data_IF_714358512739
#
_entry.id   IF_714358512739
#
_cell.length_a   1.000
_cell.length_b   1.000
_cell.length_c   1.000
_cell.angle_alpha   90.00
_cell.angle_beta   90.00
_cell.angle_gamma   90.00
#
_symmetry.space_group_name_H-M   'P 1'
#
loop_
_entity.id
_entity.type
_entity.pdbx_description
1 polymer ?
#
# COMPACT_ATOMS: atom_id res chain seq x y z
N UNK A 1 15.12 55.68 15.04
CA UNK A 1 15.97 56.28 14.34
C UNK A 1 16.10 55.28 13.06
N UNK A 2 15.90 55.52 11.68
CA UNK A 2 16.91 55.78 10.99
C UNK A 2 17.84 54.75 10.53
N UNK A 3 17.90 54.41 9.30
CA UNK A 3 17.75 55.48 8.10
C UNK A 3 17.88 53.58 6.72
N UNK A 4 17.47 54.69 5.69
CA UNK A 4 16.90 53.50 4.20
C UNK A 4 18.06 53.49 2.92
N UNK A 5 17.53 53.08 2.01
CA UNK A 5 18.32 53.17 0.35
C UNK A 5 19.69 51.94 0.11
N UNK A 6 19.33 51.82 -1.00
CA UNK A 6 18.81 52.38 -2.23
C UNK A 6 18.25 50.67 -3.19
N UNK A 7 17.86 51.27 -4.62
CA UNK A 7 17.58 50.47 -5.69
C UNK A 7 18.37 50.27 -7.41
N UNK A 8 19.06 49.82 -7.81
CA UNK A 8 18.54 49.15 -9.48
C UNK A 8 17.85 47.65 -9.56
N UNK A 9 17.34 47.87 -10.62
CA UNK A 9 16.94 48.62 -12.13
C UNK A 9 17.53 48.21 -13.34
N UNK A 10 16.75 47.57 -14.09
CA UNK A 10 16.97 47.96 -15.62
C UNK A 10 18.13 47.03 -16.16
N UNK A 11 18.09 45.92 -17.67
CA UNK A 11 16.74 46.22 -18.20
C UNK A 11 16.97 45.40 -19.79
N UNK A 12 16.20 44.06 -20.23
CA UNK A 12 15.40 43.88 -21.21
C UNK A 12 16.55 44.35 -22.84
N UNK A 13 16.76 43.29 -23.77
CA UNK A 13 17.12 43.36 -24.92
C UNK A 13 16.36 41.86 -25.81
N UNK A 14 15.88 42.20 -27.05
CA UNK A 14 15.25 41.40 -27.82
C UNK A 14 16.00 40.85 -28.95
N UNK A 15 15.41 39.56 -30.03
CA UNK A 15 16.35 39.68 -31.01
C UNK A 15 15.18 38.03 -31.95
N UNK A 16 14.66 38.41 -32.81
CA UNK A 16 13.98 37.39 -33.80
C UNK A 16 14.11 37.20 -35.29
N UNK A 17 13.85 36.18 -35.55
CA UNK A 17 13.04 35.33 -36.89
C UNK A 17 13.54 35.42 -38.16
N UNK A 18 13.12 34.60 -39.36
CA UNK A 18 13.22 34.78 -40.39
C UNK A 18 14.35 34.09 -41.14
N UNK A 19 14.54 32.96 -42.18
CA UNK A 19 13.20 32.68 -43.20
C UNK A 19 14.10 31.85 -44.28
N UNK A 20 13.82 30.62 -44.56
CA UNK A 20 14.02 29.89 -46.00
C UNK A 20 15.03 29.59 -46.57
N UNK A 21 15.35 28.40 -47.15
CA UNK A 21 14.93 28.19 -48.60
C UNK A 21 15.03 26.54 -49.01
N UNK A 22 14.27 25.89 -49.65
CA UNK A 22 14.70 24.62 -50.47
C UNK A 22 14.55 24.64 -52.10
N UNK A 23 15.09 23.33 -52.54
CA UNK A 23 14.95 22.67 -53.88
C UNK A 23 13.93 21.65 -53.42
N UNK A 24 13.49 20.95 -54.93
CA UNK A 24 12.42 19.67 -54.76
C UNK A 24 12.80 18.88 -56.05
N UNK A 25 13.04 17.56 -55.90
CA UNK A 25 12.37 16.20 -56.86
C UNK A 25 12.29 15.07 -55.97
N UNK A 26 11.67 13.98 -56.03
CA UNK A 26 11.08 13.99 -57.01
C UNK A 26 9.73 12.76 -56.67
N UNK A 27 8.62 12.72 -57.49
CA UNK A 27 7.53 11.41 -56.63
C UNK A 27 7.34 10.06 -57.89
N UNK A 28 7.48 8.85 -56.31
CA UNK A 28 7.42 7.86 -57.02
C UNK A 28 6.13 7.10 -55.87
N UNK A 29 5.04 6.85 -56.47
CA UNK A 29 3.99 5.91 -55.54
C UNK A 29 4.07 4.40 -54.90
N UNK A 30 3.41 4.50 -53.52
CA UNK A 30 3.29 3.61 -53.09
C UNK A 30 2.42 3.75 -52.09
N UNK A 31 1.40 2.89 -52.31
CA UNK A 31 -0.25 2.66 -51.77
C UNK A 31 0.24 1.51 -50.12
N UNK A 32 0.34 2.24 -49.22
CA UNK A 32 0.14 1.71 -48.33
C UNK A 32 -0.41 2.28 -47.03
N UNK A 33 -1.57 1.99 -46.44
CA UNK A 33 -3.06 2.45 -45.80
C UNK A 33 -2.11 1.80 -44.54
N UNK A 34 -1.52 2.27 -43.39
CA UNK A 34 -1.66 1.93 -41.76
C UNK A 34 -2.20 2.55 -41.14
N UNK A 35 -3.52 2.60 -40.83
CA UNK A 35 -3.85 2.86 -39.17
C UNK A 35 -2.99 2.38 -38.01
N UNK A 36 -2.85 2.98 -37.59
CA UNK A 36 -2.40 2.75 -36.35
C UNK A 36 -3.00 3.11 -34.85
N UNK A 37 -4.07 2.18 -34.69
CA UNK A 37 -5.01 2.25 -33.26
C UNK A 37 -3.89 2.30 -32.32
N UNK A 38 -3.99 3.24 -30.92
CA UNK A 38 -3.31 3.67 -30.21
C UNK A 38 -3.78 2.91 -28.70
N UNK A 39 -4.53 1.82 -28.53
CA UNK A 39 -4.74 1.48 -26.88
C UNK A 39 -3.85 0.80 -26.55
N UNK A 40 -3.13 1.56 -25.60
CA UNK A 40 -2.09 1.30 -24.58
C UNK A 40 -3.10 0.99 -23.31
N UNK A 41 -3.59 -0.40 -23.45
CA UNK A 41 -4.16 -1.12 -22.39
C UNK A 41 -2.95 -1.72 -21.46
N UNK A 42 -2.46 -1.19 -20.22
CA UNK A 42 -1.66 -0.81 -19.63
C UNK A 42 -1.88 -2.40 -18.55
N UNK A 43 -2.05 -3.31 -19.10
CA UNK A 43 -2.39 -4.68 -17.89
C UNK A 43 -1.03 -4.82 -17.22
N UNK A 44 -0.83 -4.26 -15.99
CA UNK A 44 -0.39 -4.90 -15.03
C UNK A 44 -0.65 -6.04 -14.09
N UNK A 45 -0.57 -7.25 -14.69
CA UNK A 45 -0.48 -8.63 -14.29
C UNK A 45 1.03 -8.82 -14.32
N UNK A 46 1.39 -8.25 -13.08
CA UNK A 46 2.55 -8.98 -12.79
C UNK A 46 2.92 -10.03 -12.73
N UNK A 47 3.86 -11.01 -13.02
CA UNK A 47 3.67 -12.77 -13.13
C UNK A 47 4.42 -13.13 -11.95
N UNK A 48 3.47 -13.18 -11.23
CA UNK A 48 3.89 -13.76 -9.70
C UNK A 48 4.89 -15.45 -10.09
N UNK A 49 6.28 -15.25 -9.81
CA UNK A 49 6.80 -16.96 -9.64
C UNK A 49 6.21 -17.76 -8.55
N UNK A 50 6.70 -18.97 -9.43
CA UNK A 50 5.87 -20.30 -8.63
C UNK A 50 6.95 -20.16 -7.16
N UNK A 51 7.84 -19.20 -6.46
CA UNK A 51 8.06 -19.29 -5.45
C UNK A 51 7.21 -18.05 -4.56
N UNK A 52 7.27 -16.96 -5.38
CA UNK A 52 6.18 -16.08 -4.48
C UNK A 52 4.70 -16.57 -4.11
N UNK A 53 4.26 -17.50 -4.50
CA UNK A 53 3.31 -17.79 -4.52
C UNK A 53 2.92 -18.75 -3.15
N UNK A 54 4.28 -19.32 -2.77
CA UNK A 54 4.31 -19.69 -1.72
C UNK A 54 4.75 -18.77 -0.17
N UNK A 55 5.86 -18.14 -0.89
CA UNK A 55 5.46 -17.13 0.51
C UNK A 55 4.77 -16.52 1.29
N UNK A 56 3.75 -16.42 -0.17
CA UNK A 56 2.33 -15.49 0.49
C UNK A 56 1.32 -16.40 1.60
N UNK A 57 1.57 -17.97 0.71
CA UNK A 57 0.71 -18.80 1.48
C UNK A 57 1.18 -18.90 2.73
N UNK A 58 2.98 -18.85 3.22
CA UNK A 58 3.64 -18.70 4.28
C UNK A 58 4.22 -19.73 4.62
N UNK A 59 4.96 -20.19 3.59
CA UNK A 59 5.64 -21.10 3.27
C UNK A 59 7.39 -20.89 2.58
N UNK A 60 8.34 -20.84 3.36
CA UNK A 60 9.36 -20.10 3.05
C UNK A 60 10.49 -20.82 4.34
N UNK A 61 11.48 -20.75 3.82
CA UNK A 61 12.45 -21.08 4.87
C UNK A 61 13.28 -19.76 5.59
N UNK A 62 14.12 -19.90 6.68
CA UNK A 62 14.53 -18.95 7.56
C UNK A 62 16.34 -17.58 6.74
N UNK A 63 16.65 -18.65 5.80
CA UNK A 63 17.47 -17.72 5.03
C UNK A 63 16.98 -16.91 3.86
N UNK A 64 15.47 -16.79 3.72
CA UNK A 64 14.80 -16.26 2.47
C UNK A 64 14.55 -14.84 2.93
N UNK A 65 14.32 -14.76 4.66
CA UNK A 65 13.81 -13.32 5.20
C UNK A 65 14.90 -12.61 4.92
N UNK A 66 14.70 -11.13 4.58
CA UNK A 66 15.79 -9.63 4.44
C UNK A 66 14.59 -8.69 5.51
N UNK A 67 15.66 -7.57 5.96
CA UNK A 67 15.09 -6.60 6.54
C UNK A 67 14.38 -5.71 5.62
N UNK A 68 13.37 -5.08 6.25
CA UNK A 68 12.13 -3.92 5.29
C UNK A 68 12.33 -2.76 6.11
N UNK A 69 11.72 -1.53 5.45
CA UNK A 69 11.87 -0.53 5.96
C UNK A 69 10.28 0.22 5.53
N UNK A 70 10.38 1.43 6.33
CA UNK A 70 8.98 1.48 6.43
C UNK A 70 8.47 2.37 5.11
N UNK A 71 8.98 2.64 4.06
CA UNK A 71 8.71 3.22 2.45
C UNK A 71 8.47 1.77 1.57
N UNK A 72 8.81 0.59 2.54
CA UNK A 72 7.70 -0.64 1.71
C UNK A 72 6.34 -0.45 1.81
N UNK A 73 5.89 0.59 3.18
CA UNK A 73 4.68 0.61 3.16
C UNK A 73 4.35 2.07 2.66
N UNK A 74 4.98 2.75 2.15
CA UNK A 74 4.48 4.78 2.01
C UNK A 74 3.52 4.47 1.39
N UNK A 75 2.25 5.52 1.41
CA UNK A 75 1.12 5.83 1.08
C UNK A 75 0.32 6.02 2.05
N UNK A 76 -0.98 6.18 1.23
CA UNK A 76 -2.29 6.74 2.30
C UNK A 76 -3.14 5.38 2.06
N UNK A 77 -3.74 4.63 2.50
CA UNK A 77 -4.50 3.73 3.25
C UNK A 77 -5.91 3.69 4.05
N UNK A 78 -6.59 2.85 3.62
CA UNK A 78 -8.10 2.68 3.88
C UNK A 78 -8.14 1.42 5.04
N UNK A 79 -9.07 1.50 5.87
CA UNK A 79 -9.44 0.67 6.72
C UNK A 79 -10.71 -0.34 5.64
N UNK A 80 -10.64 -1.28 5.87
CA UNK A 80 -11.51 -2.65 4.77
C UNK A 80 -12.93 -2.65 5.91
N UNK A 81 -12.77 -2.73 7.31
CA UNK A 81 -13.81 -2.70 8.34
C UNK A 81 -15.00 -1.92 7.45
N UNK A 82 -15.47 -0.56 7.17
CA UNK A 82 -16.11 0.29 6.61
C UNK A 82 -16.74 -1.17 5.60
N UNK A 83 -16.16 -1.19 4.49
CA UNK A 83 -16.78 -2.25 3.37
C UNK A 83 -17.18 -3.32 4.03
N UNK A 84 -16.38 -3.99 5.18
CA UNK A 84 -17.62 -5.33 5.63
C UNK A 84 -18.67 -5.18 6.26
N UNK A 85 -18.83 -3.37 7.04
CA UNK A 85 -20.20 -2.72 7.74
C UNK A 85 -21.28 -3.04 6.64
N UNK A 86 -20.76 -2.31 5.47
CA UNK A 86 -22.04 -1.89 4.80
C UNK A 86 -22.43 -3.05 3.29
N UNK A 87 -22.22 -4.06 3.64
CA UNK A 87 -22.36 -5.19 2.81
C UNK A 87 -21.50 -5.15 1.42
N UNK A 88 -20.33 -4.35 1.17
CA UNK A 88 -19.04 -4.20 -0.10
C UNK A 88 -18.47 -5.24 -0.70
N UNK A 89 -18.17 -5.95 1.01
CA UNK A 89 -17.60 -7.11 0.81
C UNK A 89 -18.34 -8.34 0.67
N UNK A 90 -19.92 -8.32 0.90
CA UNK A 90 -20.45 -9.62 0.48
C UNK A 90 -20.38 -10.76 -0.54
N UNK A 91 -19.50 -9.93 -1.61
CA UNK A 91 -19.46 -11.10 -2.99
C UNK A 91 -17.80 -12.15 -2.38
N UNK A 92 -16.78 -11.38 -1.58
CA UNK A 92 -15.66 -12.07 -1.50
C UNK A 92 -16.18 -13.08 -0.40
N UNK A 93 -17.09 -12.56 0.82
CA UNK A 93 -17.72 -13.79 1.54
C UNK A 93 -18.13 -14.65 1.07
N UNK A 94 -19.15 -14.51 -0.05
CA UNK A 94 -19.72 -15.69 -1.07
C UNK A 94 -18.23 -16.45 -1.55
N UNK A 95 -17.63 -16.07 -2.15
CA UNK A 95 -16.62 -16.88 -3.24
C UNK A 95 -16.05 -17.34 -2.04
N UNK A 96 -15.40 -17.09 -0.70
CA UNK A 96 -14.47 -17.96 -0.15
C UNK A 96 -15.59 -18.79 1.01
N UNK A 97 -16.69 -19.31 0.96
CA UNK A 97 -17.53 -19.71 1.07
C UNK A 97 -18.01 -21.06 -0.07
N UNK A 98 -17.56 -21.06 -1.38
CA UNK A 98 -17.63 -21.76 -2.19
C UNK A 98 -16.42 -22.49 -2.43
N UNK A 99 -15.32 -22.19 -1.80
CA UNK A 99 -13.88 -22.85 -1.32
C UNK A 99 -13.45 -23.05 0.03
N UNK A 100 -14.39 -22.98 0.39
CA UNK A 100 -13.95 -22.73 1.78
C UNK A 100 -14.63 -23.87 2.90
N UNK A 101 -14.40 -23.99 3.98
CA UNK A 101 -15.31 -25.14 5.07
C UNK A 101 -16.42 -24.26 6.02
N UNK A 102 -16.66 -23.26 5.46
CA UNK A 102 -17.92 -22.00 6.24
C UNK A 102 -18.68 -21.79 5.73
N UNK A 103 -20.01 -21.32 6.14
CA UNK A 103 -20.54 -20.71 5.16
C UNK A 103 -20.50 -18.61 5.15
N UNK A 104 -20.91 -18.13 4.05
CA UNK A 104 -20.43 -16.70 4.23
C UNK A 104 -21.06 -16.42 4.87
N UNK A 105 -21.78 -16.18 5.53
CA UNK A 105 -22.06 -15.92 7.16
C UNK A 105 -21.25 -16.05 8.24
N UNK A 106 -20.53 -17.15 8.59
CA UNK A 106 -19.37 -17.29 9.47
C UNK A 106 -17.91 -17.04 8.87
N UNK A 107 -17.99 -16.65 7.54
CA UNK A 107 -16.92 -15.72 7.33
C UNK A 107 -17.03 -13.98 7.60
N UNK A 108 -18.40 -14.07 7.62
CA UNK A 108 -18.56 -12.28 7.86
C UNK A 108 -17.83 -11.97 9.27
N UNK A 109 -18.51 -12.95 10.09
CA UNK A 109 -18.04 -13.20 11.66
C UNK A 109 -16.41 -13.34 11.96
N UNK A 110 -16.41 -13.97 10.89
CA UNK A 110 -14.87 -14.24 11.38
C UNK A 110 -14.16 -12.78 10.87
N UNK A 111 -14.18 -12.49 9.63
CA UNK A 111 -13.68 -11.24 9.25
C UNK A 111 -13.55 -10.18 9.82
N UNK A 112 -15.26 -10.07 10.56
CA UNK A 112 -15.55 -8.97 11.33
C UNK A 112 -14.94 -8.84 12.80
N UNK A 113 -14.17 -10.15 13.17
CA UNK A 113 -13.46 -10.04 14.22
C UNK A 113 -11.98 -9.57 13.77
N UNK A 114 -11.25 -9.80 13.04
CA UNK A 114 -10.09 -9.44 12.38
C UNK A 114 -10.13 -8.25 11.99
N UNK A 115 -11.22 -7.56 11.58
CA UNK A 115 -11.16 -6.58 10.54
C UNK A 115 -11.05 -5.22 11.50
N UNK A 116 -11.81 -5.24 12.75
CA UNK A 116 -12.06 -4.55 13.47
C UNK A 116 -10.89 -3.32 14.57
N UNK A 117 -11.32 -2.13 13.80
CA UNK A 117 -11.13 -1.17 14.43
C UNK A 117 -11.51 -0.01 14.17
N UNK A 118 -11.14 1.20 14.90
CA UNK A 118 -12.41 2.82 14.51
C UNK A 118 -10.84 3.57 13.94
N UNK A 119 -9.84 3.41 14.06
CA UNK A 119 -9.19 3.51 12.99
C UNK A 119 -9.26 3.68 11.55
N UNK A 120 -10.05 4.30 10.75
CA UNK A 120 -10.57 4.50 9.55
C UNK A 120 -9.37 4.54 8.17
N UNK A 121 -8.37 5.14 8.75
CA UNK A 121 -7.26 5.57 7.63
C UNK A 121 -5.69 5.66 8.36
N UNK A 122 -4.86 5.29 7.13
CA UNK A 122 -3.29 5.21 7.50
C UNK A 122 -2.70 6.08 6.65
N UNK A 123 -2.06 6.86 7.36
CA UNK A 123 -0.84 7.87 6.25
C UNK A 123 0.63 7.52 6.51
N UNK A 124 1.18 6.86 5.92
CA UNK A 124 2.64 6.59 6.15
C UNK A 124 3.53 7.85 5.19
N UNK A 125 4.61 7.88 5.21
CA UNK A 125 5.32 9.16 4.60
C UNK A 125 6.88 9.21 5.70
N UNK A 126 8.02 8.74 5.09
CA UNK A 126 9.39 8.45 5.46
C UNK A 126 9.22 7.92 7.03
N UNK A 127 9.89 9.11 7.72
CA UNK A 127 10.15 7.87 9.05
C UNK A 127 8.59 8.00 9.67
N UNK A 128 7.53 9.02 9.51
CA UNK A 128 6.14 9.25 9.96
C UNK A 128 5.04 8.33 9.83
N UNK A 129 4.42 7.79 10.65
CA UNK A 129 2.79 6.74 10.73
C UNK A 129 1.97 7.54 11.28
N UNK A 130 0.78 8.41 10.45
CA UNK A 130 -0.18 8.79 10.91
C UNK A 130 -1.38 8.21 10.79
N UNK A 131 -2.34 7.62 12.15
CA UNK A 131 -3.70 7.10 12.33
C UNK A 131 -4.69 8.43 11.93
N UNK A 132 -5.31 7.65 11.68
CA UNK A 132 -6.81 8.86 11.39
C UNK A 132 -8.23 8.22 12.25
N UNK A 133 -8.95 8.55 13.12
CA UNK A 133 -10.09 8.04 13.60
C UNK A 133 -11.19 9.01 13.48
N UNK A 134 -12.40 9.14 13.26
CA UNK A 134 -13.62 9.80 12.43
C UNK A 134 -12.70 11.30 11.96
N UNK A 135 -11.43 11.01 11.04
CA UNK A 135 -10.53 12.31 11.05
C UNK A 135 -9.30 12.43 11.66
N UNK A 136 -9.64 12.27 13.06
CA UNK A 136 -8.98 13.20 14.39
C UNK A 136 -7.19 12.45 13.81
N UNK A 137 -6.54 12.85 13.82
CA UNK A 137 -5.33 12.98 13.26
C UNK A 137 -4.45 12.31 14.48
N UNK A 138 -3.16 11.20 14.88
CA UNK A 138 -2.73 10.64 15.56
C UNK A 138 -1.55 10.17 14.95
N UNK A 139 -0.11 10.81 15.26
CA UNK A 139 0.74 10.21 14.56
C UNK A 139 2.23 10.45 15.23
N UNK A 140 2.97 9.07 14.99
CA UNK A 140 3.83 8.40 15.49
C UNK A 140 5.04 8.82 14.57
N UNK A 141 6.42 9.19 14.84
CA UNK A 141 7.87 8.48 14.08
C UNK A 141 8.31 7.34 14.79
N UNK A 142 8.64 6.22 13.76
CA UNK A 142 9.34 5.12 13.68
C UNK A 142 10.28 5.23 13.25
N UNK A 143 11.44 3.72 14.43
CA UNK A 143 12.48 2.93 13.87
C UNK A 143 12.22 2.27 13.80
N UNK A 144 12.99 1.27 12.99
CA UNK A 144 12.98 -0.82 12.38
C UNK A 144 13.34 -0.61 13.34
N UNK A 145 12.80 -1.96 14.22
CA UNK A 145 13.33 -2.77 15.47
C UNK A 145 13.23 -4.46 15.69
N UNK A 146 13.62 -4.42 14.00
CA UNK A 146 14.21 -5.95 13.27
C UNK A 146 12.35 -6.72 13.20
N UNK A 147 12.54 -7.92 13.29
CA UNK A 147 11.70 -8.64 12.38
C UNK A 147 11.50 -9.63 13.27
N UNK A 148 10.00 -10.57 13.26
CA UNK A 148 9.54 -11.56 14.39
C UNK A 148 8.85 -12.59 13.39
N UNK A 149 9.92 -13.97 13.80
CA UNK A 149 8.71 -15.08 12.89
C UNK A 149 7.72 -15.90 13.42
N UNK A 150 6.33 -15.43 13.20
CA UNK A 150 5.40 -16.17 13.85
C UNK A 150 5.19 -17.56 13.06
N UNK A 151 5.18 -18.89 13.59
CA UNK A 151 4.78 -20.25 13.52
C UNK A 151 3.29 -19.88 14.10
N UNK A 152 2.09 -20.55 12.73
CA UNK A 152 0.39 -20.93 12.87
C UNK A 152 0.37 -22.12 12.81
N UNK A 153 -0.57 -22.03 14.27
CA UNK A 153 -1.09 -23.75 14.16
C UNK A 153 -1.78 -24.81 13.02
N UNK A 154 -1.77 -24.17 12.18
CA UNK A 154 -1.79 -25.05 10.59
C UNK A 154 -0.25 -25.51 9.68
N UNK A 155 0.79 -24.64 10.32
CA UNK A 155 2.26 -25.35 10.26
C UNK A 155 2.46 -24.01 9.46
N UNK A 156 1.92 -22.94 8.47
CA UNK A 156 2.05 -22.30 7.57
C UNK A 156 2.58 -21.10 8.63
N UNK A 157 3.16 -19.97 7.51
CA UNK A 157 4.41 -19.20 8.96
C UNK A 157 4.16 -17.66 8.44
N UNK A 158 4.23 -16.50 8.81
CA UNK A 158 4.43 -14.80 8.74
C UNK A 158 5.11 -14.64 9.45
N UNK A 159 5.86 -13.23 8.97
CA UNK A 159 6.71 -12.10 9.54
C UNK A 159 5.92 -11.13 9.46
N UNK A 160 6.46 -10.65 10.88
CA UNK A 160 6.45 -9.69 12.02
C UNK A 160 7.14 -8.33 11.77
N UNK A 161 7.01 -7.24 10.64
CA UNK A 161 7.92 -6.15 10.73
C UNK A 161 7.57 -4.83 11.79
N UNK A 162 8.58 -4.99 12.38
CA UNK A 162 8.54 -4.11 13.64
C UNK A 162 9.00 -2.75 13.86
N UNK A 163 8.21 -1.71 14.65
CA UNK A 163 8.87 -0.66 14.21
C UNK A 163 8.58 0.26 15.64
N UNK A 164 9.51 0.66 16.86
CA UNK A 164 9.39 1.29 18.32
C UNK A 164 9.36 3.10 17.68
N UNK A 165 8.45 3.54 18.07
CA UNK A 165 8.05 5.28 18.29
C UNK A 165 9.27 5.78 18.77
N UNK A 166 10.10 5.89 17.71
CA UNK A 166 11.02 7.44 18.07
C UNK A 166 10.72 9.05 18.37
N UNK A 167 9.18 8.92 18.13
CA UNK A 167 8.48 10.46 18.38
C UNK A 167 7.39 10.98 18.36
N UNK A 168 6.94 11.72 17.69
CA UNK A 168 5.78 12.14 17.39
C UNK A 168 4.73 12.34 18.48
N UNK A 169 3.43 12.41 18.07
CA UNK A 169 2.47 12.65 19.55
C UNK A 169 2.99 11.61 20.87
N UNK A 170 2.33 11.97 22.14
CA UNK A 170 2.48 11.79 23.12
C UNK A 170 1.55 10.30 23.14
N UNK A 171 0.45 10.22 22.89
CA UNK A 171 -0.61 9.27 22.36
C UNK A 171 -0.65 8.56 21.50
N UNK A 172 0.60 8.27 20.47
CA UNK A 172 0.93 7.88 19.50
C UNK A 172 1.18 6.20 20.05
N UNK A 173 1.12 5.06 19.21
CA UNK A 173 1.73 3.80 19.58
C UNK A 173 3.06 3.98 20.17
N UNK A 174 3.08 3.26 21.15
CA UNK A 174 4.92 3.10 21.36
C UNK A 174 5.69 2.14 20.66
N UNK A 175 4.72 0.98 19.87
CA UNK A 175 5.31 0.11 18.50
C UNK A 175 4.12 -0.44 17.46
N UNK A 176 4.45 -0.37 16.58
CA UNK A 176 3.35 -1.08 15.28
C UNK A 176 4.45 -2.32 15.51
N UNK A 177 3.43 -2.81 14.10
CA UNK A 177 3.74 -4.15 13.67
C UNK A 177 2.93 -4.58 11.85
N UNK A 178 3.76 -4.50 10.81
CA UNK A 178 3.34 -5.13 9.80
C UNK A 178 3.37 -6.35 9.31
N UNK A 179 1.80 -6.97 8.56
CA UNK A 179 1.95 -8.40 7.92
C UNK A 179 1.55 -8.55 6.56
N UNK A 180 2.48 -8.18 5.80
CA UNK A 180 1.30 -8.13 4.13
C UNK A 180 2.05 -9.04 3.35
N UNK A 181 2.53 -10.20 4.42
CA UNK A 181 2.68 -11.88 2.94
C UNK A 181 3.83 -11.78 2.41
N UNK A 182 4.58 -10.64 2.34
CA UNK A 182 6.01 -10.43 1.92
C UNK A 182 7.18 -10.86 3.14
N UNK A 183 8.34 -11.34 2.79
CA UNK A 183 9.29 -11.61 3.24
C UNK A 183 10.95 -11.24 2.95
N UNK A 184 10.93 -9.93 2.08
CA UNK A 184 11.82 -9.13 1.72
C UNK A 184 11.29 -7.53 1.14
N UNK A 185 12.22 -7.09 0.96
CA UNK A 185 11.97 -5.70 0.32
C UNK A 185 10.87 -5.85 -0.98
N UNK A 186 9.85 -4.96 -1.01
CA UNK A 186 8.38 -5.16 -1.89
C UNK A 186 8.29 -3.85 -1.33
N UNK A 187 7.35 -3.18 -2.30
CA UNK A 187 6.15 -2.21 -2.17
C UNK A 187 4.69 -3.64 -1.69
N UNK A 188 4.19 -2.63 -0.84
CA UNK A 188 3.04 -3.56 0.15
C UNK A 188 1.57 -2.98 -0.82
N UNK A 189 0.68 -4.44 -1.33
CA UNK A 189 -0.73 -4.42 -2.21
C UNK A 189 -1.24 -3.87 -1.16
N UNK A 190 -1.50 -4.55 0.19
CA UNK A 190 -2.12 -4.16 1.34
C UNK A 190 -1.27 -4.63 2.52
N UNK A 191 -1.79 -4.29 4.01
CA UNK A 191 -1.46 -5.10 4.90
C UNK A 191 -2.25 -5.39 5.89
N UNK A 192 -1.52 -6.16 7.05
CA UNK A 192 -2.23 -6.41 8.43
C UNK A 192 -1.37 -5.38 9.33
N UNK A 193 -2.13 -4.36 10.52
CA UNK A 193 -1.12 -3.69 10.87
C UNK A 193 -1.86 -3.79 13.02
N UNK A 194 -0.68 -4.12 13.26
CA UNK A 194 -0.81 -4.11 14.83
C UNK A 194 -0.28 -3.12 15.54
N UNK A 195 -0.97 -2.53 16.34
CA UNK A 195 -0.82 -1.66 17.46
C UNK A 195 -0.39 -1.27 18.72
N UNK A 196 0.21 -0.35 19.52
CA UNK A 196 -0.28 -0.91 21.03
C UNK A 196 1.31 -0.51 22.24
N UNK A 197 1.19 -0.27 23.25
CA UNK A 197 2.07 0.36 23.92
C UNK A 197 3.08 -1.16 24.50
N UNK A 198 3.38 -2.44 24.26
CA UNK A 198 3.75 -3.96 24.94
C UNK A 198 3.76 -4.60 23.54
N UNK A 199 5.65 -4.74 22.76
CA UNK A 199 6.02 -5.45 21.46
C UNK A 199 5.83 -6.79 21.64
N UNK A 200 5.77 -7.27 22.79
CA UNK A 200 5.60 -8.78 23.32
C UNK A 200 4.08 -9.23 22.89
N UNK A 201 3.27 -8.22 23.51
CA UNK A 201 2.00 -8.83 23.62
C UNK A 201 1.02 -8.59 22.04
N UNK A 202 1.57 -7.85 21.07
CA UNK A 202 1.49 -7.74 19.85
C UNK A 202 1.81 -8.71 18.76
N UNK A 203 2.55 -9.16 19.07
CA UNK A 203 3.01 -10.78 19.06
C UNK A 203 2.11 -12.24 19.33
N UNK A 204 1.54 -12.02 20.19
CA UNK A 204 0.69 -12.77 20.80
C UNK A 204 -1.16 -12.80 20.20
N UNK A 205 -1.22 -11.46 19.90
CA UNK A 205 -2.51 -11.10 19.04
C UNK A 205 -2.50 -11.84 17.47
N UNK A 206 -3.58 -12.59 17.35
CA UNK A 206 -3.84 -13.34 15.81
C UNK A 206 -5.41 -13.30 15.92
N UNK A 207 -6.19 -12.66 16.62
CA UNK A 207 -7.18 -12.46 16.06
C UNK A 207 -7.74 -11.47 15.93
N UNK A 208 -7.34 -10.74 16.19
CA UNK A 208 -7.77 -8.93 15.41
C UNK A 208 -6.52 -8.84 15.00
N UNK A 209 -6.69 -8.09 13.58
CA UNK A 209 -5.75 -8.09 12.34
C UNK A 209 -6.74 -6.47 11.48
N UNK A 210 -6.35 -5.65 12.07
CA UNK A 210 -6.86 -4.57 11.36
C UNK A 210 -6.22 -4.54 9.96
N UNK A 211 -6.70 -4.30 9.18
CA UNK A 211 -6.58 -4.43 7.19
C UNK A 211 -6.84 -3.41 6.69
N UNK A 212 -5.42 -2.78 5.90
CA UNK A 212 -5.46 -1.62 4.67
C UNK A 212 -5.14 -1.98 3.77
N UNK A 213 -5.86 -1.48 2.61
CA UNK A 213 -5.57 -1.21 1.04
C UNK A 213 -5.19 0.14 0.61
N UNK A 214 -4.94 0.87 -0.71
CA UNK A 214 -4.53 1.77 -0.98
C UNK A 214 -5.96 2.82 -1.02
N UNK A 215 -5.65 4.03 -0.17
CA UNK A 215 -6.74 4.67 -0.21
C UNK A 215 -7.63 5.59 -1.70
N UNK A 216 -6.60 4.93 -2.68
CA UNK A 216 -7.53 5.24 -4.04
C UNK A 216 -8.15 4.26 -4.32
N UNK A 217 -8.15 2.86 -4.57
CA UNK A 217 -9.22 1.61 -4.66
C UNK A 217 -10.62 2.03 -4.13
N UNK A 218 -11.79 2.05 -5.14
CA UNK A 218 -12.50 1.73 -4.76
C UNK A 218 -13.27 0.73 -4.00
N UNK A 219 -14.27 0.48 -3.33
CA UNK A 219 -14.41 -0.95 -2.45
C UNK A 219 -14.80 -2.26 -3.68
N UNK A 220 -14.95 -1.58 -4.67
CA UNK A 220 -15.33 -2.69 -5.78
C UNK A 220 -14.00 -3.44 -6.41
N UNK A 221 -12.95 -2.48 -6.11
CA UNK A 221 -11.91 -2.97 -6.77
C UNK A 221 -10.97 -3.92 -5.25
N UNK A 222 -11.05 -2.96 -4.29
CA UNK A 222 -10.49 -4.05 -2.94
C UNK A 222 -11.45 -5.24 -3.08
N UNK A 223 -12.63 -5.17 -3.64
CA UNK A 223 -13.14 -6.96 -3.35
C UNK A 223 -12.54 -7.28 -4.11
N UNK A 224 -12.15 -7.24 -5.96
CA UNK A 224 -11.61 -8.03 -7.05
C UNK A 224 -10.56 -8.77 -6.49
N UNK A 225 -9.46 -7.48 -5.96
CA UNK A 225 -8.09 -8.06 -5.08
C UNK A 225 -8.61 -8.93 -4.40
N UNK A 226 -9.46 -9.03 -2.86
CA UNK A 226 -9.92 -10.02 -2.29
C UNK A 226 -10.16 -11.04 -2.74
N UNK A 227 -10.79 -10.98 -3.72
CA UNK A 227 -11.49 -12.28 -4.37
C UNK A 227 -10.19 -13.16 -5.43
N UNK A 228 -8.83 -12.21 -5.80
CA UNK A 228 -7.81 -13.10 -6.22
C UNK A 228 -6.89 -13.65 -5.77
N UNK A 229 -7.05 -13.85 -3.90
CA UNK A 229 -6.47 -14.13 -3.48
C UNK A 229 -6.98 -15.10 -2.27
#
# INVERSE_FOLDING_TARGET
MQQTFAKCVAAVATGALLVLSAPAFAQSDSTHDHDHDHSEEHDHSEKHDHGDDKVYKGYFEDDQIEDRTLSDWEGDWQSVYPLLQDGTLDPVMAHKAEHGDKTAAEYTDYYKTGYATEVDRILIKGDSVTFFEDGTPLQGRYANDGYEVLTYKAGNRGVRYIFEKSGGDAGAPAFIQFSDHAIAPQDAGHFHLYWGDDRAKLLEEVTNWPTYYPAELSGEDVAEEMMAH
#
